data_IF_045507529497
#
_entry.id   IF_045507529497
#
_cell.length_a   1.000
_cell.length_b   1.000
_cell.length_c   1.000
_cell.angle_alpha   90.00
_cell.angle_beta   90.00
_cell.angle_gamma   90.00
#
_symmetry.space_group_name_H-M   'P 1'
#
loop_
_entity.id
_entity.type
_entity.pdbx_description
1 polymer ?
#
# COMPACT_ATOMS: atom_id res chain seq x y z
N UNK A 1 -36.37 14.25 -4.22
CA UNK A 1 -35.61 12.71 -4.03
C UNK A 1 -34.66 13.40 -4.73
N UNK A 2 -33.74 13.53 -4.71
CA UNK A 2 -31.76 13.16 -5.97
C UNK A 2 -31.63 12.05 -5.47
N UNK A 3 -31.58 11.01 -6.78
CA UNK A 3 -30.57 9.92 -6.34
C UNK A 3 -29.43 10.44 -6.03
N UNK A 4 -28.40 10.21 -4.81
CA UNK A 4 -27.19 10.19 -4.87
C UNK A 4 -26.83 9.16 -5.71
N UNK A 5 -26.02 9.14 -6.87
CA UNK A 5 -25.18 8.31 -7.93
C UNK A 5 -24.02 8.42 -6.87
N UNK A 6 -23.89 7.11 -5.90
CA UNK A 6 -22.58 6.88 -5.37
C UNK A 6 -22.05 5.53 -6.41
N UNK A 7 -21.14 6.36 -7.37
CA UNK A 7 -20.31 5.76 -8.02
C UNK A 7 -19.01 5.02 -6.75
N UNK A 8 -18.52 3.77 -7.04
CA UNK A 8 -17.54 3.33 -5.81
C UNK A 8 -16.72 4.46 -5.78
N UNK A 9 -16.70 5.03 -4.63
CA UNK A 9 -15.56 6.22 -4.27
C UNK A 9 -13.97 6.14 -4.14
N UNK A 10 -13.92 4.38 -4.42
CA UNK A 10 -12.44 3.52 -4.79
C UNK A 10 -12.01 3.95 -6.48
N UNK A 11 -12.94 3.59 -7.14
CA UNK A 11 -12.66 3.85 -8.41
C UNK A 11 -12.09 5.24 -8.81
N UNK A 12 -13.09 6.23 -7.82
CA UNK A 12 -13.04 7.41 -8.56
C UNK A 12 -11.90 8.33 -7.47
N UNK A 13 -11.31 7.27 -6.20
CA UNK A 13 -9.97 8.01 -5.70
C UNK A 13 -8.54 7.57 -6.32
N UNK A 14 -8.99 5.98 -6.98
CA UNK A 14 -7.59 5.83 -8.03
C UNK A 14 -7.67 6.49 -8.64
N UNK A 15 -8.62 7.12 -9.77
CA UNK A 15 -8.44 7.80 -10.64
C UNK A 15 -7.43 9.08 -10.40
N UNK A 16 -8.15 9.82 -9.05
CA UNK A 16 -7.51 11.00 -8.62
C UNK A 16 -6.29 10.73 -7.85
N UNK A 17 -6.10 9.81 -7.35
CA UNK A 17 -4.61 9.30 -6.78
C UNK A 17 -3.63 8.95 -8.12
N UNK A 18 -3.98 8.94 -9.26
CA UNK A 18 -3.31 8.71 -9.84
C UNK A 18 -2.82 10.32 -10.74
N UNK A 19 -3.53 11.23 -10.83
CA UNK A 19 -3.35 12.48 -11.10
C UNK A 19 -2.50 12.88 -10.24
N UNK A 20 -2.55 12.45 -8.88
CA UNK A 20 -1.28 12.91 -8.03
C UNK A 20 0.16 12.28 -8.15
N UNK A 21 -0.02 11.22 -8.56
CA UNK A 21 1.22 10.14 -8.92
C UNK A 21 1.77 10.64 -10.46
N UNK A 22 1.01 10.84 -11.23
CA UNK A 22 1.74 11.16 -12.59
C UNK A 22 3.02 12.25 -12.36
N UNK A 23 3.57 12.51 -11.25
CA UNK A 23 4.67 13.73 -11.34
C UNK A 23 6.19 13.10 -10.92
N UNK A 24 6.59 12.25 -11.44
CA UNK A 24 8.12 11.97 -11.18
C UNK A 24 8.93 11.03 -12.54
N UNK A 25 8.99 11.30 -13.46
CA UNK A 25 9.76 10.86 -14.86
C UNK A 25 10.70 11.62 -15.05
N UNK A 26 12.04 10.95 -13.94
CA UNK A 26 13.35 11.52 -14.74
C UNK A 26 14.04 10.15 -14.80
N UNK A 27 14.79 10.08 -15.90
CA UNK A 27 15.53 8.95 -16.26
C UNK A 27 17.06 9.08 -15.31
N UNK A 28 17.19 7.85 -14.79
CA UNK A 28 18.68 7.86 -14.48
C UNK A 28 19.11 6.43 -14.66
N UNK A 29 19.77 6.54 -16.36
CA UNK A 29 20.64 5.37 -16.87
C UNK A 29 21.82 4.67 -15.66
N UNK A 30 21.54 3.78 -15.33
CA UNK A 30 22.63 3.08 -14.08
C UNK A 30 23.45 2.16 -15.21
N UNK A 31 24.63 2.28 -15.09
CA UNK A 31 25.72 1.50 -15.40
C UNK A 31 25.81 0.22 -14.84
N UNK A 32 25.70 -0.99 -14.53
CA UNK A 32 26.07 -2.04 -13.65
C UNK A 32 27.79 -2.13 -14.35
N UNK A 33 28.27 -1.83 -12.84
CA UNK A 33 29.55 -2.68 -12.87
C UNK A 33 29.38 -3.93 -12.13
N UNK A 34 29.80 -4.68 -12.40
CA UNK A 34 30.09 -6.59 -12.06
C UNK A 34 31.17 -6.48 -11.52
N UNK A 35 31.22 -6.60 -10.27
CA UNK A 35 32.81 -7.08 -9.44
C UNK A 35 32.38 -7.82 -7.88
N UNK A 36 32.37 -9.07 -8.33
CA UNK A 36 32.79 -10.01 -7.62
C UNK A 36 33.93 -9.46 -6.43
N UNK A 37 33.07 -9.33 -5.27
CA UNK A 37 34.04 -9.33 -3.99
C UNK A 37 33.75 -10.24 -3.53
N UNK A 38 34.36 -11.16 -2.71
CA UNK A 38 34.07 -12.21 -1.89
C UNK A 38 34.12 -11.26 0.26
N UNK A 39 33.34 -11.54 0.62
CA UNK A 39 33.65 -10.72 1.67
C UNK A 39 32.93 -11.79 2.90
N UNK A 40 34.01 -11.88 3.95
CA UNK A 40 33.15 -12.73 5.14
C UNK A 40 31.92 -12.45 5.58
N UNK A 41 31.27 -13.49 5.67
CA UNK A 41 29.96 -14.10 6.04
C UNK A 41 29.99 -13.18 7.61
N UNK A 42 29.34 -12.37 8.15
CA UNK A 42 29.46 -11.66 9.26
C UNK A 42 27.64 -12.41 9.66
N UNK A 43 27.23 -12.05 11.49
CA UNK A 43 26.07 -12.53 11.71
C UNK A 43 25.46 -11.47 11.45
N UNK A 44 24.13 -11.14 10.00
CA UNK A 44 23.13 -11.02 9.85
C UNK A 44 22.82 -10.33 8.25
N UNK A 45 22.62 -11.44 7.65
CA UNK A 45 22.17 -12.07 6.38
C UNK A 45 20.80 -11.47 6.32
N UNK A 46 20.63 -10.17 6.36
CA UNK A 46 19.43 -9.76 5.57
C UNK A 46 18.53 -10.62 4.58
N UNK A 47 17.40 -10.89 4.57
CA UNK A 47 16.65 -11.59 3.55
C UNK A 47 15.95 -11.05 2.71
N UNK A 48 15.78 -11.15 1.36
CA UNK A 48 14.82 -10.01 0.77
C UNK A 48 13.68 -11.10 0.91
N UNK A 49 12.47 -10.06 0.74
CA UNK A 49 11.25 -10.50 0.79
C UNK A 49 11.07 -11.22 -0.41
N UNK A 50 10.59 -12.58 -0.55
CA UNK A 50 9.94 -13.13 -1.40
C UNK A 50 8.68 -12.68 -2.30
N UNK A 51 8.55 -11.84 -3.76
CA UNK A 51 7.62 -11.68 -4.25
C UNK A 51 6.55 -12.58 -4.75
N UNK A 52 5.71 -13.42 -3.89
CA UNK A 52 4.61 -14.04 -5.01
C UNK A 52 4.04 -13.58 -6.27
N UNK A 53 3.84 -14.52 -7.13
CA UNK A 53 3.31 -14.39 -8.70
C UNK A 53 2.09 -13.83 -8.35
N UNK A 54 1.13 -13.83 -7.65
CA UNK A 54 -0.13 -13.20 -7.44
C UNK A 54 0.02 -12.30 -6.14
N UNK A 55 -0.34 -11.07 -6.45
CA UNK A 55 -0.24 -10.18 -5.08
C UNK A 55 -1.89 -10.17 -4.82
N UNK A 56 -2.05 -10.40 -3.49
CA UNK A 56 -2.99 -10.36 -2.89
C UNK A 56 -2.92 -8.95 -1.93
N UNK A 57 -3.76 -8.19 -2.82
CA UNK A 57 -3.81 -6.94 -2.18
C UNK A 57 -5.62 -6.10 -1.94
N UNK A 58 -6.10 -6.75 -0.69
CA UNK A 58 -7.40 -6.19 -0.68
C UNK A 58 -7.73 -5.26 0.62
N UNK A 59 -8.79 -5.37 0.57
CA UNK A 59 -8.82 -4.00 1.56
C UNK A 59 -10.77 -4.54 2.12
N UNK A 60 -10.53 -4.34 3.43
CA UNK A 60 -12.09 -3.87 4.78
C UNK A 60 -12.41 -2.64 4.68
N UNK A 61 -13.28 -2.17 3.99
CA UNK A 61 -14.33 -1.22 3.61
C UNK A 61 -15.37 -0.56 5.28
N UNK A 62 -15.60 -1.46 6.13
CA UNK A 62 -16.51 -1.42 6.67
C UNK A 62 -17.83 -1.40 6.01
N UNK A 63 -19.02 -0.96 6.91
CA UNK A 63 -20.40 -1.33 6.33
C UNK A 63 -20.81 -0.08 5.40
N UNK A 64 -20.23 -0.79 4.59
CA UNK A 64 -20.59 0.03 3.00
C UNK A 64 -21.66 0.07 2.52
N UNK A 65 -22.68 -0.83 2.78
CA UNK A 65 -24.00 -0.81 2.71
C UNK A 65 -24.92 -0.53 3.55
N UNK A 66 -24.56 0.20 4.49
CA UNK A 66 -25.54 0.43 5.71
C UNK A 66 -26.18 -0.71 6.47
N UNK A 67 -25.69 -2.04 6.20
CA UNK A 67 -26.41 -3.19 6.47
C UNK A 67 -26.84 -3.38 7.97
N UNK A 68 -25.69 -2.85 8.75
CA UNK A 68 -26.31 -3.22 10.37
C UNK A 68 -25.37 -4.02 10.74
N UNK A 69 -25.21 -5.50 10.11
CA UNK A 69 -25.11 -6.77 10.13
C UNK A 69 -23.61 -7.48 9.20
N UNK A 70 -23.85 -7.03 8.20
CA UNK A 70 -22.04 -7.17 7.36
C UNK A 70 -21.18 -5.98 7.18
N UNK A 71 -20.32 -6.31 6.90
CA UNK A 71 -19.39 -5.54 6.41
C UNK A 71 -18.85 -5.94 5.02
N UNK A 72 -18.38 -4.74 4.09
CA UNK A 72 -17.97 -4.82 2.49
C UNK A 72 -16.54 -5.30 2.73
N UNK A 73 -15.49 -5.77 2.21
CA UNK A 73 -14.27 -6.17 2.01
C UNK A 73 -14.53 -6.59 -0.06
N UNK A 74 -13.15 -5.80 -0.83
CA UNK A 74 -12.36 -5.77 -1.88
C UNK A 74 -11.60 -6.87 -1.81
N UNK A 75 -11.50 -8.42 -2.65
CA UNK A 75 -10.35 -9.33 -2.74
C UNK A 75 -9.66 -8.52 -3.96
N UNK A 76 -8.48 -8.32 -4.42
CA UNK A 76 -8.22 -7.85 -5.37
C UNK A 76 -6.53 -9.14 -5.42
N UNK A 77 -6.94 -9.72 -6.74
CA UNK A 77 -5.64 -10.47 -7.40
C UNK A 77 -5.33 -9.63 -8.35
N UNK A 78 -3.62 -9.48 -8.06
CA UNK A 78 -3.35 -8.73 -9.54
C UNK A 78 -1.89 -9.74 -9.71
N UNK A 79 -2.02 -10.19 -10.83
CA UNK A 79 -0.62 -11.03 -11.51
C UNK A 79 -0.14 -10.10 -12.77
N UNK A 80 1.27 -10.75 -12.75
CA UNK A 80 1.83 -9.79 -13.82
C UNK A 80 1.53 -8.31 -13.45
N UNK A 81 2.33 -7.80 -14.94
CA UNK A 81 2.74 -6.12 -14.92
C UNK A 81 1.35 -5.12 -15.14
N UNK A 82 0.80 -5.06 -14.59
CA UNK A 82 -1.11 -4.23 -15.00
C UNK A 82 -0.57 -3.06 -14.43
N UNK A 83 -1.12 -1.86 -15.50
CA UNK A 83 -0.56 -0.52 -14.67
C UNK A 83 -1.49 0.00 -15.91
N UNK A 84 -1.45 1.31 -15.31
CA UNK A 84 -2.30 2.72 -16.28
C UNK A 84 -1.69 3.63 -17.11
N UNK A 85 -1.35 4.26 -17.83
CA UNK A 85 -1.04 4.98 -18.67
C UNK A 85 -1.77 6.36 -18.15
N UNK A 86 -0.92 7.73 -18.89
CA UNK A 86 -1.55 9.22 -18.46
C UNK A 86 -2.80 9.29 -19.12
N UNK A 87 -3.12 8.34 -19.83
CA UNK A 87 -4.75 8.30 -21.06
C UNK A 87 -5.69 7.81 -20.36
N UNK A 88 -5.17 7.19 -19.10
CA UNK A 88 -5.94 6.03 -18.06
C UNK A 88 -6.70 4.67 -18.94
N UNK A 89 -5.42 4.33 -19.67
CA UNK A 89 -5.26 2.95 -20.69
C UNK A 89 -4.64 2.23 -19.64
N UNK A 90 -5.21 1.18 -19.44
CA UNK A 90 -4.64 -0.14 -18.80
C UNK A 90 -3.40 -1.03 -19.51
N UNK A 91 -2.43 -1.18 -19.40
CA UNK A 91 -0.95 -1.24 -20.12
C UNK A 91 -0.53 -2.46 -19.47
N UNK A 92 0.43 -3.56 -19.66
CA UNK A 92 1.33 -4.04 -19.67
C UNK A 92 0.91 -5.87 -19.66
N UNK A 93 1.58 -6.66 -18.89
CA UNK A 93 0.88 -7.93 -19.15
C UNK A 93 0.55 -8.81 -17.68
N UNK A 94 -1.18 -8.89 -17.80
CA UNK A 94 -1.12 -9.76 -16.93
C UNK A 94 -3.44 -9.81 -16.47
N UNK A 95 -3.18 -9.68 -15.03
CA UNK A 95 -4.59 -9.94 -14.70
C UNK A 95 -5.02 -8.78 -13.43
N UNK A 96 -6.07 -8.16 -13.48
CA UNK A 96 -6.56 -8.11 -12.08
C UNK A 96 -8.13 -8.55 -12.05
N UNK A 97 -7.82 -9.32 -10.77
CA UNK A 97 -9.64 -9.84 -10.47
C UNK A 97 -9.73 -9.17 -9.10
N UNK A 98 -11.06 -8.78 -9.34
CA UNK A 98 -11.78 -7.74 -8.04
C UNK A 98 -12.61 -8.61 -7.74
N UNK A 99 -12.72 -8.98 -6.34
CA UNK A 99 -13.95 -9.53 -5.65
C UNK A 99 -14.76 -8.88 -4.89
N UNK A 100 -15.82 -8.65 -4.97
CA UNK A 100 -16.41 -7.59 -3.96
C UNK A 100 -17.61 -8.59 -2.76
N UNK A 101 -17.51 -8.83 -1.98
CA UNK A 101 -17.71 -9.93 -0.69
C UNK A 101 -18.07 -9.25 0.38
N UNK A 102 -19.55 -9.75 0.92
CA UNK A 102 -19.95 -9.09 2.10
C UNK A 102 -19.29 -10.38 3.16
N UNK A 103 -19.07 -10.05 4.74
CA UNK A 103 -18.04 -10.37 5.75
C UNK A 103 -18.98 -10.27 7.02
N UNK A 104 -18.94 -10.88 8.13
CA UNK A 104 -19.77 -10.63 8.92
C UNK A 104 -19.00 -8.96 10.16
N UNK A 105 -19.63 -8.34 10.27
CA UNK A 105 -19.34 -7.44 11.10
C UNK A 105 -18.09 -7.64 12.10
N UNK A 106 -16.97 -6.89 12.29
CA UNK A 106 -15.63 -6.96 13.51
C UNK A 106 -16.77 -6.57 14.41
N UNK A 107 -16.17 -7.25 15.76
CA UNK A 107 -16.76 -6.77 16.54
C UNK A 107 -15.37 -5.61 17.29
N UNK A 108 -14.30 -5.26 16.98
CA UNK A 108 -13.70 -3.88 17.76
C UNK A 108 -13.26 -3.27 16.63
N UNK A 109 -12.21 -2.55 16.18
CA UNK A 109 -11.32 -1.29 15.51
C UNK A 109 -10.49 -2.68 15.35
N UNK A 110 -9.98 -2.97 16.02
CA UNK A 110 -8.32 -4.28 16.54
C UNK A 110 -8.56 -5.64 15.82
N UNK A 111 -9.91 -6.03 15.90
CA UNK A 111 -10.22 -7.11 15.23
C UNK A 111 -10.36 -6.75 13.58
N UNK A 112 -11.18 -5.73 12.75
CA UNK A 112 -11.10 -5.06 11.71
C UNK A 112 -9.78 -4.72 11.13
N UNK A 113 -8.56 -4.36 11.58
CA UNK A 113 -7.71 -4.07 11.08
C UNK A 113 -6.54 -5.25 11.35
N UNK A 114 -6.76 -6.21 11.83
CA UNK A 114 -6.35 -7.88 11.96
C UNK A 114 -6.75 -8.62 10.99
N UNK A 115 -8.04 -8.42 10.22
CA UNK A 115 -9.08 -9.25 9.19
C UNK A 115 -7.94 -9.94 8.55
N UNK A 116 -8.43 -11.37 8.61
CA UNK A 116 -7.96 -11.94 7.59
C UNK A 116 -9.51 -12.90 6.22
N UNK A 117 -9.66 -13.21 5.56
CA UNK A 117 -10.62 -13.53 4.77
C UNK A 117 -11.34 -14.40 5.36
N UNK A 118 -12.37 -14.56 5.75
CA UNK A 118 -13.23 -15.77 6.31
C UNK A 118 -13.26 -16.81 5.40
N UNK A 119 -13.04 -18.41 6.09
CA UNK A 119 -13.40 -19.13 5.41
C UNK A 119 -14.77 -19.80 5.21
N UNK A 120 -15.36 -20.30 4.11
CA UNK A 120 -16.74 -20.64 3.46
C UNK A 120 -16.64 -20.38 2.12
N UNK A 121 -18.35 -20.71 1.79
CA UNK A 121 -18.50 -20.38 0.29
C UNK A 121 -19.39 -19.34 0.42
N UNK A 122 -18.79 -18.34 -0.28
CA UNK A 122 -19.47 -17.14 -0.62
C UNK A 122 -20.42 -17.29 -2.23
N UNK A 123 -22.16 -17.06 -1.97
CA UNK A 123 -22.83 -17.21 -3.02
C UNK A 123 -23.31 -16.06 -3.59
N UNK A 124 -23.88 -16.28 -4.88
CA UNK A 124 -24.26 -14.59 -5.15
C UNK A 124 -25.07 -14.10 -4.40
N UNK A 125 -24.94 -13.24 -3.47
CA UNK A 125 -25.88 -12.31 -3.08
C UNK A 125 -27.02 -11.12 -3.53
N UNK A 126 -27.84 -10.86 -2.40
CA UNK A 126 -29.03 -10.07 -3.03
C UNK A 126 -29.21 -8.58 -1.89
N UNK A 127 -30.00 -7.99 -2.22
CA UNK A 127 -30.19 -6.66 -1.28
C UNK A 127 -29.75 -6.48 0.03
N UNK A 128 -29.63 -7.66 0.45
CA UNK A 128 -29.26 -8.12 2.17
C UNK A 128 -28.19 -8.04 2.45
N UNK A 129 -27.07 -7.96 1.86
CA UNK A 129 -25.28 -8.22 1.49
C UNK A 129 -25.45 -8.95 2.85
N UNK A 130 -26.11 -9.96 2.95
CA UNK A 130 -25.48 -11.14 3.88
C UNK A 130 -24.12 -11.64 3.86
N UNK A 131 -23.66 -11.83 4.95
CA UNK A 131 -22.02 -12.22 4.85
C UNK A 131 -21.90 -13.38 4.82
N UNK A 132 -20.40 -13.90 4.05
CA UNK A 132 -20.76 -14.88 3.19
C UNK A 132 -21.68 -14.57 2.27
N UNK A 133 -21.60 -14.00 1.10
CA UNK A 133 -22.13 -13.52 -0.33
C UNK A 133 -21.37 -12.68 -0.76
N UNK A 134 -21.67 -12.60 -2.14
CA UNK A 134 -20.53 -11.50 -2.78
C UNK A 134 -21.63 -11.09 -3.51
N UNK A 135 -21.11 -9.62 -4.43
CA UNK A 135 -21.90 -8.93 -5.20
C UNK A 135 -21.01 -9.20 -6.73
N UNK A 136 -21.70 -9.63 -7.74
CA UNK A 136 -21.10 -9.83 -9.18
C UNK A 136 -20.89 -8.76 -9.76
N UNK A 137 -21.98 -7.39 -9.63
CA UNK A 137 -22.02 -5.98 -10.41
C UNK A 137 -20.78 -5.58 -9.82
N UNK A 138 -20.42 -5.64 -8.95
CA UNK A 138 -19.28 -4.94 -8.17
C UNK A 138 -17.77 -6.11 -8.20
N UNK A 139 -18.12 -6.53 -8.50
CA UNK A 139 -17.01 -7.97 -9.15
C UNK A 139 -16.53 -7.66 -10.91
N UNK A 140 -15.33 -7.70 -10.82
CA UNK A 140 -14.55 -7.48 -12.37
C UNK A 140 -13.26 -8.32 -12.22
N UNK A 141 -13.23 -8.19 -14.10
CA UNK A 141 -11.92 -8.75 -14.34
C UNK A 141 -11.41 -7.68 -15.12
N UNK A 142 -9.89 -7.63 -15.11
CA UNK A 142 -9.41 -6.85 -16.01
C UNK A 142 -8.12 -7.85 -16.65
N UNK A 143 -8.08 -7.71 -18.09
CA UNK A 143 -7.28 -8.55 -18.38
C UNK A 143 -6.04 -7.66 -19.57
N UNK A 144 -4.76 -7.87 -19.54
CA UNK A 144 -4.06 -6.86 -20.39
C UNK A 144 -2.56 -8.31 -21.16
N UNK A 145 -2.61 -8.02 -22.31
CA UNK A 145 -1.56 -8.45 -22.67
C UNK A 145 -0.84 -7.72 -24.08
N UNK A 146 0.57 -7.56 -23.72
CA UNK A 146 1.13 -6.76 -24.29
C UNK A 146 1.07 -5.51 -24.73
N UNK A 147 0.41 -4.90 -23.99
CA UNK A 147 -0.10 -3.32 -23.55
C UNK A 147 -1.59 -3.18 -24.13
N UNK A 148 -2.37 -4.36 -24.65
CA UNK A 148 -3.29 -4.38 -25.15
C UNK A 148 -4.41 -5.14 -24.63
N UNK A 149 -5.66 -4.25 -24.19
CA UNK A 149 -6.85 -4.59 -23.05
C UNK A 149 -7.16 -5.62 -23.70
N UNK A 150 -7.46 -6.82 -23.40
CA UNK A 150 -8.18 -7.91 -23.96
C UNK A 150 -10.11 -8.07 -23.23
N UNK A 151 -9.73 -7.74 -22.00
CA UNK A 151 -10.76 -7.43 -20.52
C UNK A 151 -10.95 -5.86 -20.20
N UNK A 152 -11.69 -5.52 -20.06
CA UNK A 152 -11.69 -4.18 -19.11
C UNK A 152 -12.94 -4.25 -18.51
N UNK A 153 -12.55 -4.53 -17.26
CA UNK A 153 -13.22 -4.04 -16.10
C UNK A 153 -14.88 -5.13 -16.27
N UNK A 154 -14.55 -6.00 -17.01
CA UNK A 154 -15.77 -6.67 -17.64
C UNK A 154 -16.17 -7.61 -15.81
N UNK A 155 -17.36 -7.31 -15.96
CA UNK A 155 -18.39 -7.38 -14.58
C UNK A 155 -18.95 -9.18 -14.75
N UNK A 156 -19.20 -9.47 -13.64
CA UNK A 156 -19.36 -10.67 -13.28
C UNK A 156 -21.35 -10.86 -13.59
N UNK A 157 -22.16 -12.30 -13.68
CA UNK A 157 -23.44 -12.06 -13.66
C UNK A 157 -23.65 -13.34 -12.75
N UNK A 158 -22.94 -14.54 -12.22
CA UNK A 158 -23.07 -15.01 -11.20
C UNK A 158 -21.51 -15.79 -10.94
N UNK A 159 -22.06 -16.65 -9.98
CA UNK A 159 -20.79 -17.63 -9.35
C UNK A 159 -20.69 -17.83 -7.77
N UNK A 160 -19.70 -18.70 -7.72
CA UNK A 160 -19.12 -19.16 -6.44
C UNK A 160 -17.41 -18.75 -5.80
N UNK A 161 -17.23 -18.12 -4.52
CA UNK A 161 -16.28 -18.50 -4.00
C UNK A 161 -15.90 -19.43 -2.71
N UNK A 162 -14.71 -20.05 -3.41
CA UNK A 162 -14.69 -20.79 -1.88
C UNK A 162 -13.35 -20.59 -1.34
N UNK A 163 -13.08 -20.25 0.16
CA UNK A 163 -12.46 -19.87 1.08
C UNK A 163 -11.74 -21.05 1.99
N UNK A 164 -10.85 -21.37 1.78
CA UNK A 164 -10.63 -22.87 2.88
C UNK A 164 -8.85 -22.23 3.49
N UNK A 165 -9.13 -22.29 4.45
CA UNK A 165 -7.58 -22.11 5.64
C UNK A 165 -6.28 -23.03 5.07
N UNK A 166 -5.45 -22.42 5.19
CA UNK A 166 -4.07 -23.45 4.63
C UNK A 166 -3.20 -22.90 5.33
N UNK A 167 -1.75 -23.32 5.69
CA UNK A 167 -0.94 -22.81 6.18
C UNK A 167 -0.22 -22.04 6.12
N UNK A 168 -0.87 -21.09 4.53
CA UNK A 168 0.38 -20.21 3.72
C UNK A 168 -0.95 -18.70 3.92
N UNK A 169 -2.03 -18.89 4.63
CA UNK A 169 -2.94 -18.19 5.06
C UNK A 169 -4.15 -18.78 4.22
N UNK A 170 -4.73 -18.60 2.95
CA UNK A 170 -6.15 -18.88 2.48
C UNK A 170 -5.78 -19.56 1.06
N UNK A 171 -6.51 -20.81 0.57
CA UNK A 171 -6.65 -21.42 -0.59
C UNK A 171 -8.09 -20.75 -1.02
N UNK A 172 -8.22 -19.92 -2.12
CA UNK A 172 -9.52 -19.22 -3.22
C UNK A 172 -9.68 -19.62 -3.96
N UNK A 173 -10.62 -20.18 -4.21
CA UNK A 173 -11.54 -20.87 -5.33
C UNK A 173 -12.49 -20.51 -6.43
N UNK A 174 -12.22 -19.42 -6.91
CA UNK A 174 -13.68 -18.74 -7.77
C UNK A 174 -13.78 -19.42 -8.96
N UNK A 175 -15.13 -19.27 -9.19
CA UNK A 175 -16.16 -20.13 -9.96
C UNK A 175 -16.69 -19.28 -10.81
N UNK A 176 -17.09 -18.50 -11.92
CA UNK A 176 -17.75 -17.17 -11.81
C UNK A 176 -18.16 -17.38 -13.90
N UNK A 177 -19.44 -16.29 -14.12
CA UNK A 177 -19.54 -15.88 -15.22
C UNK A 177 -19.47 -14.68 -15.78
N UNK A 178 -18.86 -14.37 -16.74
CA UNK A 178 -18.52 -13.05 -17.07
C UNK A 178 -19.88 -12.32 -18.02
N UNK A 179 -20.46 -11.28 -17.71
CA UNK A 179 -21.44 -10.94 -18.25
C UNK A 179 -21.88 -11.04 -19.74
N UNK A 180 -20.62 -11.62 -21.07
CA UNK A 180 -20.74 -11.79 -21.78
C UNK A 180 -20.97 -13.35 -22.17
N UNK A 181 -21.18 -14.19 -21.04
CA UNK A 181 -21.57 -15.35 -21.03
C UNK A 181 -20.36 -16.54 -21.03
N UNK A 182 -18.76 -15.89 -21.13
CA UNK A 182 -18.06 -16.42 -20.74
C UNK A 182 -17.56 -16.87 -19.25
N UNK A 183 -17.31 -18.51 -19.09
CA UNK A 183 -16.87 -18.83 -17.77
C UNK A 183 -15.59 -18.30 -17.45
N UNK A 184 -15.07 -18.27 -16.31
CA UNK A 184 -13.91 -18.17 -15.42
C UNK A 184 -13.89 -18.74 -14.66
N UNK A 185 -12.48 -19.34 -14.54
CA UNK A 185 -12.21 -20.10 -13.13
C UNK A 185 -10.77 -19.20 -12.73
N UNK A 186 -10.54 -19.15 -11.30
CA UNK A 186 -9.69 -18.97 -10.72
C UNK A 186 -9.06 -19.75 -9.58
N UNK A 187 -7.77 -19.84 -9.05
CA UNK A 187 -7.51 -20.39 -7.94
C UNK A 187 -6.26 -19.37 -7.45
N UNK A 188 -6.30 -19.33 -6.12
CA UNK A 188 -4.83 -18.37 -5.86
C UNK A 188 -5.12 -19.59 -3.89
N UNK A 189 -3.44 -19.41 -3.79
CA UNK A 189 -3.49 -19.68 -2.53
C UNK A 189 -1.97 -18.68 -1.73
N UNK A 190 -2.07 -18.07 -0.77
CA UNK A 190 -1.46 -17.49 -0.02
C UNK A 190 -1.95 -16.82 1.08
N UNK A 191 -1.22 -15.09 0.82
CA UNK A 191 -1.61 -14.52 2.51
C UNK A 191 -3.25 -13.88 2.23
N UNK A 192 -3.89 -13.74 3.26
CA UNK A 192 -4.96 -13.44 3.32
C UNK A 192 -5.75 -12.18 4.22
N UNK A 193 -4.74 -11.04 4.33
CA UNK A 193 -4.91 -10.46 5.15
C UNK A 193 -5.58 -9.24 4.28
N UNK A 194 -6.44 -8.62 5.03
CA UNK A 194 -7.12 -7.61 4.42
C UNK A 194 -6.47 -5.97 5.60
N UNK A 195 -6.22 -5.20 4.00
CA UNK A 195 -5.91 -3.82 4.73
C UNK A 195 -7.59 -3.12 4.97
N UNK A 196 -7.54 -2.21 6.62
CA UNK A 196 -8.33 -1.76 7.22
C UNK A 196 -8.60 -0.24 6.71
N UNK A 197 -9.37 -0.09 5.58
CA UNK A 197 -9.41 1.01 5.30
C UNK A 197 -10.93 1.81 5.24
N UNK A 198 -11.70 1.64 6.68
CA UNK A 198 -12.57 2.20 7.37
C UNK A 198 -12.28 3.07 8.21
N UNK A 199 -13.45 4.41 7.83
CA UNK A 199 -13.09 5.45 9.00
C UNK A 199 -12.35 5.44 10.42
N UNK A 200 -12.78 4.40 10.89
CA UNK A 200 -12.48 4.10 12.52
C UNK A 200 -11.34 3.47 12.54
N UNK A 201 -10.37 2.76 11.77
CA UNK A 201 -8.63 2.07 11.44
C UNK A 201 -7.95 3.18 12.11
N UNK A 202 -7.15 2.02 12.58
CA UNK A 202 -5.79 2.72 13.27
C UNK A 202 -4.71 2.22 12.33
N UNK A 203 -4.87 1.90 10.98
CA UNK A 203 -4.35 1.47 9.56
C UNK A 203 -3.20 0.89 9.77
N UNK A 204 -3.19 -0.60 10.80
CA UNK A 204 -2.06 -1.52 10.85
C UNK A 204 -2.57 -2.58 11.07
N UNK A 205 -1.64 -3.65 10.36
CA UNK A 205 -2.00 -5.19 10.24
C UNK A 205 -1.07 -6.12 10.91
N UNK A 206 -0.27 -5.42 11.42
CA UNK A 206 0.95 -6.07 11.80
C UNK A 206 0.74 -7.78 12.67
N UNK A 207 0.75 -8.33 12.56
CA UNK A 207 0.70 -9.28 13.62
C UNK A 207 2.03 -9.95 14.44
N UNK A 208 3.39 -9.31 13.96
CA UNK A 208 4.23 -9.00 14.71
C UNK A 208 5.16 -8.34 14.55
N UNK A 209 6.34 -8.10 15.41
CA UNK A 209 7.52 -7.27 15.04
C UNK A 209 7.86 -7.38 13.40
N UNK A 210 8.57 -6.19 12.59
CA UNK A 210 9.11 -6.52 11.75
C UNK A 210 10.81 -6.02 11.71
N UNK A 211 11.53 -6.96 11.18
CA UNK A 211 12.69 -6.43 10.69
C UNK A 211 12.97 -6.51 9.79
N UNK A 212 13.30 -5.16 8.93
CA UNK A 212 12.87 -4.92 6.98
C UNK A 212 14.09 -5.36 6.50
N UNK A 213 13.99 -6.11 5.64
CA UNK A 213 15.18 -6.82 5.06
C UNK A 213 16.09 -6.00 4.26
N UNK A 214 16.59 -6.28 2.57
CA UNK A 214 17.75 -5.42 2.24
C UNK A 214 17.09 -4.33 1.80
N UNK A 215 17.08 -2.70 1.97
CA UNK A 215 16.84 -1.64 1.75
C UNK A 215 17.59 -1.57 0.59
N UNK A 216 17.23 -1.43 -0.62
CA UNK A 216 18.26 -1.59 -1.95
C UNK A 216 18.23 0.27 -2.40
N UNK A 217 17.48 1.18 -1.99
CA UNK A 217 17.33 2.38 -2.47
C UNK A 217 16.26 3.57 -1.31
N UNK A 218 16.94 4.30 -1.50
CA UNK A 218 16.16 5.94 -1.23
C UNK A 218 16.48 7.07 -1.82
N UNK A 219 15.10 7.73 -1.44
CA UNK A 219 14.63 9.26 -2.26
C UNK A 219 14.46 10.07 -1.24
N UNK A 220 14.30 11.52 -1.86
CA UNK A 220 13.58 12.52 -1.04
C UNK A 220 13.02 13.56 -1.69
N UNK A 221 11.79 13.91 -1.22
CA UNK A 221 11.14 15.23 -2.43
C UNK A 221 10.48 15.84 -1.58
N UNK A 222 10.22 17.35 -1.79
CA UNK A 222 9.65 18.36 -0.67
C UNK A 222 8.42 18.54 -1.00
N UNK A 223 7.56 18.53 0.08
CA UNK A 223 5.92 18.70 -0.27
C UNK A 223 5.70 19.89 0.08
N UNK A 224 6.30 20.90 0.42
CA UNK A 224 6.90 22.19 0.98
C UNK A 224 6.07 22.45 2.68
N UNK A 225 5.15 23.66 2.57
CA UNK A 225 4.70 23.75 3.81
C UNK A 225 3.19 23.43 4.04
N UNK A 226 3.03 21.77 4.65
CA UNK A 226 1.59 21.07 4.52
C UNK A 226 0.64 22.31 5.30
N UNK A 227 1.54 22.68 5.99
CA UNK A 227 0.25 23.58 7.28
C UNK A 227 0.05 24.97 6.98
N UNK A 228 0.85 25.63 6.54
CA UNK A 228 1.18 26.95 5.89
C UNK A 228 1.38 27.99 6.73
N UNK A 229 2.21 27.26 7.69
CA UNK A 229 2.85 28.57 8.90
C UNK A 229 4.27 29.29 8.54
N UNK A 230 4.56 29.12 7.47
CA UNK A 230 5.78 29.56 7.05
C UNK A 230 6.91 28.98 7.91
N UNK A 231 7.07 28.17 8.41
CA UNK A 231 8.23 27.27 9.80
C UNK A 231 8.77 26.41 9.52
N UNK A 232 8.42 25.63 8.33
CA UNK A 232 8.65 24.08 8.08
C UNK A 232 8.83 23.82 6.84
N UNK A 233 9.23 22.83 6.05
CA UNK A 233 8.53 22.29 5.36
C UNK A 233 9.13 20.56 5.63
N UNK A 234 7.54 20.09 4.65
CA UNK A 234 8.02 18.55 5.23
C UNK A 234 8.74 17.63 4.10
N UNK A 235 9.34 16.93 4.17
CA UNK A 235 10.16 16.03 3.30
C UNK A 235 9.74 14.36 3.51
N UNK A 236 9.52 13.84 2.30
CA UNK A 236 9.27 12.65 2.30
C UNK A 236 10.82 11.65 2.07
N UNK A 237 11.34 11.44 2.52
CA UNK A 237 12.02 10.13 2.47
C UNK A 237 11.35 8.60 2.28
N UNK A 238 12.09 7.86 1.32
CA UNK A 238 11.33 6.44 0.90
C UNK A 238 12.41 5.92 0.73
N UNK A 239 12.27 4.84 1.73
CA UNK A 239 13.50 3.82 1.89
C UNK A 239 12.70 2.47 1.50
N UNK A 240 13.13 1.67 0.08
CA UNK A 240 12.90 0.50 -0.32
C UNK A 240 14.02 -0.73 -0.44
N UNK A 241 13.63 -1.50 -0.69
CA UNK A 241 13.85 -2.57 -1.37
C UNK A 241 14.15 -2.92 -2.85
N UNK A 242 14.18 -3.53 -3.54
CA UNK A 242 14.91 -3.77 -4.93
C UNK A 242 13.59 -4.02 -5.91
N UNK A 243 12.44 -4.29 -5.68
CA UNK A 243 11.06 -4.17 -5.72
C UNK A 243 10.44 -3.10 -5.87
N UNK A 244 10.82 -1.95 -5.41
CA UNK A 244 10.17 -0.38 -5.49
C UNK A 244 10.53 0.29 -7.13
N UNK A 245 9.71 0.56 -7.49
CA UNK A 245 9.88 1.74 -8.38
C UNK A 245 9.71 3.15 -8.10
N UNK A 246 11.24 3.81 -7.87
CA UNK A 246 10.62 4.98 -7.15
C UNK A 246 10.65 6.25 -7.96
N UNK A 247 10.31 6.18 -9.70
CA UNK A 247 9.64 6.95 -10.52
C UNK A 247 8.02 6.49 -10.26
N UNK A 248 7.43 5.73 -10.39
CA UNK A 248 6.24 5.16 -10.06
C UNK A 248 5.95 4.95 -8.44
N UNK A 249 6.53 5.64 -7.24
CA UNK A 249 6.63 5.56 -5.65
C UNK A 249 5.46 4.29 -5.36
N UNK A 250 6.06 3.59 -5.86
CA UNK A 250 5.46 1.90 -5.71
C UNK A 250 6.21 0.71 -5.95
N UNK A 251 5.78 0.26 -5.08
CA UNK A 251 6.62 -1.44 -4.85
C UNK A 251 5.75 -2.12 -4.42
N UNK A 252 6.44 -3.81 -4.89
CA UNK A 252 5.36 -5.06 -4.40
C UNK A 252 6.26 -5.66 -2.76
N UNK A 253 7.63 -4.97 -3.08
CA UNK A 253 8.62 -5.45 -1.62
C UNK A 253 8.09 -4.82 -0.57
N UNK A 254 9.49 -4.21 0.15
CA UNK A 254 9.20 -3.47 1.63
C UNK A 254 9.91 -2.33 1.31
N UNK A 255 9.03 -1.11 2.09
CA UNK A 255 9.01 0.32 2.11
C UNK A 255 8.85 0.74 2.92
N UNK A 256 9.72 1.71 3.81
CA UNK A 256 9.39 2.57 4.64
C UNK A 256 9.18 4.01 4.41
N UNK A 257 8.63 4.87 4.68
CA UNK A 257 8.13 6.32 4.10
C UNK A 257 8.59 6.99 5.65
N UNK A 258 9.30 8.42 5.93
CA UNK A 258 9.24 8.91 6.49
C UNK A 258 8.74 10.35 5.91
N UNK A 259 7.86 10.88 6.74
CA UNK A 259 7.48 12.02 6.92
C UNK A 259 8.46 12.60 7.74
N UNK A 260 9.76 13.54 6.95
CA UNK A 260 10.48 14.54 8.23
C UNK A 260 9.82 16.24 7.95
N UNK A 261 9.66 16.55 8.93
CA UNK A 261 9.47 17.81 9.03
C UNK A 261 10.85 18.63 8.71
N UNK A 262 11.22 19.54 8.49
CA UNK A 262 12.58 20.28 8.01
C UNK A 262 12.54 21.59 8.46
N UNK A 263 13.56 22.57 8.97
CA UNK A 263 13.14 24.21 8.86
C UNK A 263 12.76 24.93 7.40
N UNK A 264 11.78 25.72 7.28
CA UNK A 264 12.06 26.56 5.98
C UNK A 264 13.49 26.70 5.64
N UNK A 265 13.55 26.92 3.92
CA UNK A 265 14.67 26.48 3.14
C UNK A 265 15.64 26.12 3.58
N UNK A 266 15.60 24.52 4.07
CA UNK A 266 16.81 23.84 4.35
C UNK A 266 16.83 22.94 3.03
N UNK A 267 18.11 23.25 3.08
CA UNK A 267 18.65 22.42 1.88
C UNK A 267 19.63 20.85 1.99
N UNK A 268 19.32 20.16 3.06
CA UNK A 268 20.13 18.85 3.40
C UNK A 268 18.83 18.29 4.41
N UNK A 269 18.98 16.62 4.11
CA UNK A 269 18.36 16.30 5.29
C UNK A 269 18.97 16.32 6.75
N UNK A 270 18.30 16.81 7.87
CA UNK A 270 19.07 17.06 9.21
C UNK A 270 19.79 15.76 9.56
N UNK A 271 21.31 15.94 10.38
CA UNK A 271 21.55 14.93 11.24
C UNK A 271 20.68 14.22 12.75
N UNK A 272 21.00 13.65 13.35
CA UNK A 272 20.19 13.34 14.33
C UNK A 272 19.63 12.24 14.82
N UNK A 273 19.34 11.92 16.00
CA UNK A 273 17.84 11.40 16.88
C UNK A 273 16.41 12.13 16.46
N UNK A 274 15.89 11.32 15.73
CA UNK A 274 14.68 12.19 16.03
C UNK A 274 13.48 11.28 16.60
N UNK A 275 12.86 11.57 17.95
CA UNK A 275 11.75 10.56 18.24
C UNK A 275 10.24 11.65 18.85
N UNK A 276 10.36 12.57 18.19
CA UNK A 276 9.29 13.04 17.86
C UNK A 276 8.20 13.00 16.44
N UNK A 277 6.84 12.55 17.18
CA UNK A 277 5.93 11.98 15.95
C UNK A 277 4.49 13.50 15.77
N UNK A 278 4.56 14.05 14.97
CA UNK A 278 3.10 15.45 14.78
C UNK A 278 2.13 14.51 14.54
N UNK A 279 1.04 14.41 15.29
CA UNK A 279 -0.17 13.95 14.57
C UNK A 279 -0.57 15.58 14.30
N UNK A 280 -1.34 15.38 12.47
CA UNK A 280 -1.62 16.69 11.71
C UNK A 280 -3.41 16.39 12.37
N UNK A 281 -3.76 15.39 12.78
CA UNK A 281 -5.30 15.86 13.40
C UNK A 281 -5.44 16.78 14.30
N UNK A 282 -4.46 16.76 15.36
CA UNK A 282 -4.68 17.91 16.67
C UNK A 282 -3.59 18.56 16.63
N UNK A 283 -2.76 19.09 15.47
CA UNK A 283 -1.53 20.14 15.47
C UNK A 283 -2.01 20.71 14.11
N UNK A 284 -1.84 22.22 14.64
CA UNK A 284 -1.88 23.51 13.85
C UNK A 284 -0.51 23.58 13.24
N UNK A 285 0.49 23.45 13.98
CA UNK A 285 2.12 23.99 13.53
C UNK A 285 2.85 22.53 14.02
N UNK A 286 4.04 22.43 12.86
CA UNK A 286 4.81 21.08 12.92
C UNK A 286 6.17 22.32 13.41
N UNK A 287 6.94 20.88 14.41
CA UNK A 287 8.33 21.98 14.38
C UNK A 287 9.48 21.55 13.79
N UNK A 288 10.47 21.69 13.81
CA UNK A 288 11.82 21.21 12.62
C UNK A 288 12.11 19.99 13.63
N UNK A 289 12.68 19.01 12.80
CA UNK A 289 13.56 17.81 13.34
C UNK A 289 11.97 16.51 14.11
N UNK A 290 10.94 16.98 13.57
CA UNK A 290 9.61 16.25 13.70
C UNK A 290 9.21 15.04 12.58
N UNK A 291 8.69 13.83 13.05
CA UNK A 291 8.13 13.03 11.96
C UNK A 291 6.57 13.57 12.09
N UNK A 292 5.95 13.75 11.06
CA UNK A 292 4.69 13.31 10.49
C UNK A 292 3.61 12.01 10.91
N UNK A 293 3.21 11.89 11.94
CA UNK A 293 2.63 10.11 12.26
C UNK A 293 1.38 9.76 11.33
N UNK A 294 1.27 9.01 11.08
CA UNK A 294 0.64 7.99 9.74
C UNK A 294 -0.44 8.49 9.46
N UNK A 295 -1.49 8.64 8.76
CA UNK A 295 -2.64 8.56 8.87
C UNK A 295 -2.96 8.37 7.09
N UNK A 296 -4.15 7.92 7.34
CA UNK A 296 -5.12 7.85 6.12
C UNK A 296 -6.48 8.73 5.67
N UNK A 297 -6.40 9.37 5.15
CA UNK A 297 -7.90 10.56 4.59
C UNK A 297 -8.09 10.33 3.17
N UNK A 298 -9.55 10.18 2.99
CA UNK A 298 -10.46 10.53 1.91
C UNK A 298 -9.18 9.55 0.85
N UNK A 299 -9.02 8.39 0.97
CA UNK A 299 -8.07 7.40 -0.04
C UNK A 299 -7.00 7.63 0.28
N UNK A 300 -6.13 8.60 0.59
CA UNK A 300 -4.63 8.89 0.50
C UNK A 300 -3.96 8.45 1.74
N UNK A 301 -2.96 8.46 1.63
CA UNK A 301 -1.58 8.28 2.60
C UNK A 301 -1.09 9.09 3.02
N UNK A 302 -0.53 9.86 4.00
CA UNK A 302 0.47 10.53 4.54
C UNK A 302 0.67 10.02 5.56
N UNK A 303 2.17 11.09 6.20
CA UNK A 303 2.94 10.93 7.19
C UNK A 303 3.85 9.40 7.07
N UNK A 304 4.04 8.67 8.01
CA UNK A 304 5.03 7.41 8.05
C UNK A 304 4.25 6.29 8.21
N UNK A 305 5.02 5.86 7.35
CA UNK A 305 4.23 4.45 6.81
C UNK A 305 5.20 3.43 6.40
N UNK A 306 4.90 1.97 7.09
CA UNK A 306 5.69 1.09 6.72
C UNK A 306 4.70 0.24 5.36
N UNK A 307 5.42 -0.32 4.29
CA UNK A 307 4.02 -1.53 3.30
C UNK A 307 5.41 -2.58 3.18
N UNK A 308 4.20 -3.70 3.13
CA UNK A 308 4.78 -4.76 2.34
C UNK A 308 4.11 -5.39 1.31
N UNK A 309 3.18 -5.21 0.08
CA UNK A 309 2.10 -5.68 -0.31
C UNK A 309 2.33 -7.04 -0.74
N UNK A 310 3.46 -7.61 -1.05
CA UNK A 310 4.07 -9.04 -1.01
C UNK A 310 3.04 -10.32 0.03
N UNK A 311 3.31 -9.44 1.24
CA UNK A 311 3.10 -9.65 2.20
C UNK A 311 1.63 -9.29 3.15
N UNK A 312 0.93 -8.78 2.35
CA UNK A 312 -0.43 -8.13 2.29
C UNK A 312 -0.21 -7.17 4.17
N UNK A 313 1.20 -6.80 4.14
CA UNK A 313 1.33 -5.95 5.57
C UNK A 313 0.98 -4.33 4.96
N UNK A 314 0.34 -3.67 5.87
CA UNK A 314 0.98 -1.91 6.05
C UNK A 314 0.70 -1.25 7.54
N UNK A 315 1.01 -0.55 7.77
CA UNK A 315 1.69 0.03 9.04
C UNK A 315 1.35 1.44 8.79
N UNK A 316 0.45 2.24 9.96
CA UNK A 316 0.55 3.59 9.89
C UNK A 316 1.61 3.71 10.93
N UNK A 317 2.87 4.32 11.18
CA UNK A 317 3.83 4.57 11.99
C UNK A 317 3.39 6.18 13.12
N UNK A 318 3.05 5.96 14.40
CA UNK A 318 3.32 6.91 15.12
C UNK A 318 3.65 6.96 16.17
N UNK A 319 4.91 6.49 16.30
CA UNK A 319 6.02 7.08 17.17
C UNK A 319 7.42 5.50 16.76
N UNK A 320 8.38 6.34 17.26
CA UNK A 320 9.68 5.75 17.49
C UNK A 320 10.83 6.16 17.32
N UNK A 321 11.81 5.75 16.56
CA UNK A 321 13.43 6.71 17.10
C UNK A 321 13.71 6.63 16.03
N UNK A 322 14.29 7.42 15.05
CA UNK A 322 15.35 7.46 13.55
C UNK A 322 16.44 8.42 13.89
N UNK A 323 17.14 7.63 13.74
CA UNK A 323 18.91 8.04 13.83
C UNK A 323 19.36 8.41 12.31
N UNK A 324 19.85 9.79 11.71
CA UNK A 324 19.99 10.21 10.33
C UNK A 324 21.72 10.73 10.52
N UNK A 325 22.68 10.33 9.85
CA UNK A 325 23.90 10.61 10.02
C UNK A 325 23.93 10.53 8.41
N UNK A 326 25.04 11.74 7.99
CA UNK A 326 25.22 12.27 6.52
C UNK A 326 26.87 11.43 6.50
N UNK A 327 27.14 10.54 5.77
CA UNK A 327 28.45 9.84 5.64
C UNK A 327 29.15 10.27 4.61
N UNK A 328 28.60 10.92 3.40
CA UNK A 328 29.11 12.14 2.80
C UNK A 328 28.17 12.98 1.49
N UNK A 329 28.79 13.69 0.41
CA UNK A 329 27.44 15.03 0.05
C UNK A 329 26.07 14.22 -0.42
N UNK A 330 25.72 13.08 -0.86
CA UNK A 330 25.06 12.39 -0.97
C UNK A 330 24.24 11.07 -0.31
N UNK A 331 25.53 10.54 0.29
CA UNK A 331 25.16 9.27 1.27
C UNK A 331 24.94 9.68 2.66
N UNK A 332 23.59 8.79 3.26
CA UNK A 332 23.34 8.83 4.81
C UNK A 332 23.00 7.06 5.05
N UNK A 333 23.48 7.15 6.19
CA UNK A 333 22.76 5.96 6.93
C UNK A 333 21.60 6.51 7.93
N UNK A 334 20.42 5.75 7.42
CA UNK A 334 19.24 6.12 8.13
C UNK A 334 18.64 5.21 8.76
N UNK A 335 18.77 4.54 9.92
CA UNK A 335 17.97 3.81 11.05
C UNK A 335 17.35 3.95 11.85
N UNK A 336 16.44 2.67 12.12
CA UNK A 336 15.20 3.07 13.26
C UNK A 336 14.62 2.34 13.78
N UNK A 337 13.63 2.33 15.11
CA UNK A 337 12.76 1.22 15.23
C UNK A 337 11.43 2.28 15.30
N UNK A 338 10.58 1.78 14.86
CA UNK A 338 8.88 2.57 14.51
C UNK A 338 8.44 1.93 14.93
N UNK A 339 7.27 2.61 15.51
CA UNK A 339 6.12 1.87 16.14
C UNK A 339 4.85 2.20 15.84
N UNK A 340 3.74 1.35 15.45
CA UNK A 340 2.57 1.14 15.12
C UNK A 340 1.43 1.46 16.46
N UNK A 341 0.49 1.24 15.52
CA UNK A 341 -1.01 1.25 17.15
C UNK A 341 -1.17 0.91 18.08
N UNK A 342 -0.78 -0.84 17.81
CA UNK A 342 -0.70 -1.90 18.30
C UNK A 342 0.29 -2.16 19.33
N UNK A 343 1.56 -1.19 18.95
CA UNK A 343 2.25 -1.67 19.79
C UNK A 343 3.68 -2.65 19.12
N UNK A 344 3.32 -3.34 17.79
CA UNK A 344 4.33 -3.42 16.76
C UNK A 344 5.67 -2.69 16.68
N UNK A 345 6.70 -3.08 16.79
CA UNK A 345 7.76 -2.30 16.12
C UNK A 345 8.13 -2.73 14.31
N UNK A 346 9.05 -1.73 13.80
CA UNK A 346 9.29 -2.10 12.38
C UNK A 346 10.57 -1.34 12.53
N UNK A 347 11.73 -2.31 12.66
CA UNK A 347 12.98 -1.91 12.81
C UNK A 347 14.05 -2.00 11.20
N UNK A 348 14.60 -0.99 10.74
CA UNK A 348 15.21 -0.63 10.18
C UNK A 348 16.26 -0.51 9.65
N UNK A 349 17.30 -0.30 8.68
CA UNK A 349 18.60 0.35 8.50
C UNK A 349 18.86 0.10 6.87
N UNK A 350 19.07 1.34 6.60
CA UNK A 350 19.77 1.72 5.11
C UNK A 350 21.49 2.73 5.11
N UNK A 351 22.04 2.47 4.65
CA UNK A 351 23.29 3.15 4.67
C UNK A 351 23.44 3.39 2.73
N UNK A 352 23.20 4.07 1.87
CA UNK A 352 23.81 4.30 0.58
C UNK A 352 23.50 6.18 0.28
N UNK A 353 23.23 5.99 -1.18
CA UNK A 353 22.72 7.21 -1.69
C UNK A 353 21.28 7.50 -1.63
N UNK A 354 21.22 8.94 -0.41
CA UNK A 354 19.66 9.47 -1.18
C UNK A 354 19.33 10.49 -2.14
N UNK A 355 18.92 9.91 -3.40
CA UNK A 355 18.22 10.88 -4.36
C UNK A 355 17.43 11.82 -4.21
N UNK A 356 17.49 13.06 -4.32
CA UNK A 356 16.90 13.88 -4.56
C UNK A 356 15.72 14.27 -5.43
N UNK A 357 14.16 13.77 -5.49
CA UNK A 357 13.48 13.85 -6.67
C UNK A 357 12.68 15.53 -6.53
N UNK A 358 12.84 15.59 -7.86
CA UNK A 358 12.01 17.33 -8.06
C UNK A 358 10.44 16.33 -8.08
N UNK A 359 9.69 17.27 -7.14
CA UNK A 359 8.29 17.38 -7.65
C UNK A 359 8.03 18.46 -8.83
N UNK A 360 7.36 17.80 -9.72
CA UNK A 360 7.36 18.62 -11.16
C UNK A 360 5.04 18.95 -11.20
N UNK A 361 5.34 20.49 -10.52
CA UNK A 361 4.10 21.10 -10.37
C UNK A 361 3.06 20.50 -11.86
N UNK A 362 3.91 20.45 -13.28
CA UNK A 362 3.27 20.08 -14.10
C UNK A 362 2.94 18.92 -14.95
N UNK A 363 3.21 18.12 -14.60
CA UNK A 363 3.18 16.37 -14.53
C UNK A 363 1.59 15.93 -14.37
#
# INVERSE_FOLDING_TARGET
>A
MQQVVVIPYFIYNMKQFKTMLAVAAAAMLFSSCNGKKNDPEGPDVKHDVEIPEVIFESYYVGDYYETETSANAFMNFISGNVDMNEDEDYIGDGQILCLDVNIALPASVEEADHLIIPAGTYNVGDDTHAPLTWNPADSYLIKVENDVVLVDEMEFKSGTIVVEKTEKGSKIVFNGVLKNDTEFSYEYEGVDRLMNHADDSKYSNLDKNIEVGNLAGASYSSLGDVVGDGKTETWVISLADKYYDFEKDYGNGESVMLYLNVANGATEIPEGKITEFADLNVTESLEPNTFVAGLFMYGLYGGCWYKCPANAYEAAIIGGEVEIKKVDETKYSISGTLREAYGKTVTFSYEGEVAKMEYNEND
#
